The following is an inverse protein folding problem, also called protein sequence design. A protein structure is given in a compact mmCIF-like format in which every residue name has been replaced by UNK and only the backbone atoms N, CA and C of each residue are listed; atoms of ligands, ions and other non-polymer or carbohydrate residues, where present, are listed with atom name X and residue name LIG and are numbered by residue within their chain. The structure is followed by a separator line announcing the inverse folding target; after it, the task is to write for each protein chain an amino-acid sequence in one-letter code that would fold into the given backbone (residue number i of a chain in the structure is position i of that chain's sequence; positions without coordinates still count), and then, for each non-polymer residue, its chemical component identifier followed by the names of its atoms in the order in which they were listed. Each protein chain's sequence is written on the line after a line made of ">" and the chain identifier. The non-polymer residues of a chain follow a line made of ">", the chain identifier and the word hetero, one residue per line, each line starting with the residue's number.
data_IF_760827041087
#
_entry.id   IF_760827041087
#
_cell.length_a   1.000
_cell.length_b   1.000
_cell.length_c   1.000
_cell.angle_alpha   90.00
_cell.angle_beta   90.00
_cell.angle_gamma   90.00
#
_symmetry.space_group_name_H-M   'P 1'
#
loop_
_entity.id
_entity.type
_entity.pdbx_description
1 polymer ?
#
# COMPACT_ATOMS: atom_id res chain seq x y z
N UNK A 1 -9.53 -1.69 -14.83
CA UNK A 1 -8.54 -1.42 -15.83
C UNK A 1 -7.64 -2.56 -15.85
N UNK A 2 -7.55 -2.93 -17.09
CA UNK A 2 -6.82 -4.28 -16.95
C UNK A 2 -5.09 -4.11 -16.37
N UNK A 3 -4.21 -4.92 -16.30
CA UNK A 3 -3.00 -5.21 -15.89
C UNK A 3 -2.08 -5.80 -16.90
N UNK A 4 -2.04 -4.55 -17.40
CA UNK A 4 -0.80 -4.86 -18.22
C UNK A 4 0.49 -5.11 -18.22
N UNK A 5 1.19 -5.21 -16.74
CA UNK A 5 2.58 -5.83 -16.43
C UNK A 5 2.16 -6.62 -15.82
N UNK A 6 2.71 -7.90 -15.73
CA UNK A 6 3.02 -8.52 -14.82
C UNK A 6 4.51 -8.94 -14.20
N UNK A 7 4.78 -9.25 -13.11
CA UNK A 7 5.70 -9.60 -12.58
C UNK A 7 5.52 -10.61 -11.79
N UNK A 8 6.38 -11.75 -11.67
CA UNK A 8 6.70 -12.98 -10.54
C UNK A 8 7.21 -11.72 -9.40
N UNK A 9 6.89 -12.48 -8.48
CA UNK A 9 7.21 -11.52 -6.98
C UNK A 9 7.43 -13.19 -5.81
N UNK A 10 8.87 -13.35 -4.99
CA UNK A 10 8.59 -14.06 -3.93
C UNK A 10 7.98 -13.56 -2.80
N UNK A 11 7.16 -13.98 -2.02
CA UNK A 11 6.96 -13.66 -1.04
C UNK A 11 7.36 -14.73 0.21
N UNK A 12 7.28 -14.20 1.41
CA UNK A 12 7.71 -15.15 2.28
C UNK A 12 6.06 -15.63 3.34
N UNK A 13 6.84 -17.13 3.56
CA UNK A 13 5.45 -17.87 4.24
C UNK A 13 4.39 -16.83 5.44
N UNK A 14 4.54 -16.28 5.96
CA UNK A 14 3.40 -15.47 6.79
C UNK A 14 2.97 -14.36 5.35
N UNK A 15 3.75 -13.70 4.34
CA UNK A 15 2.52 -12.84 3.51
C UNK A 15 1.82 -13.82 3.22
N UNK A 16 2.36 -14.83 1.90
CA UNK A 16 1.34 -15.76 0.93
C UNK A 16 -0.01 -15.95 1.86
N UNK A 17 0.13 -16.97 3.11
CA UNK A 17 -0.67 -17.04 4.04
C UNK A 17 -1.64 -16.41 4.38
N UNK A 18 -0.99 -14.71 4.70
CA UNK A 18 -2.24 -13.89 5.25
C UNK A 18 -2.81 -13.74 3.27
N UNK A 19 -2.77 -13.59 2.65
CA UNK A 19 -2.84 -13.19 1.28
C UNK A 19 -4.11 -14.19 0.71
N UNK A 20 -3.44 -15.27 0.78
CA UNK A 20 -4.60 -16.55 1.02
C UNK A 20 -5.45 -16.38 1.17
N UNK A 21 -5.52 -16.48 2.68
CA UNK A 21 -6.70 -15.70 3.74
C UNK A 21 -7.71 -15.21 3.28
N UNK A 22 -7.16 -13.68 3.02
CA UNK A 22 -8.07 -12.56 2.58
C UNK A 22 -8.90 -12.93 1.42
N UNK A 23 -8.35 -13.82 0.68
CA UNK A 23 -8.78 -14.13 -1.06
C UNK A 23 -10.10 -15.51 -0.40
N UNK A 24 -10.10 -16.47 0.44
CA UNK A 24 -10.69 -17.24 0.75
C UNK A 24 -11.74 -16.52 1.79
N UNK A 25 -11.96 -15.68 2.05
CA UNK A 25 -13.00 -14.85 3.00
C UNK A 25 -13.58 -14.38 2.07
N UNK A 26 -13.03 -14.23 0.80
CA UNK A 26 -13.96 -13.48 -0.38
C UNK A 26 -14.17 -11.95 -0.73
N UNK A 27 -13.21 -10.83 0.70
CA UNK A 27 -12.68 -10.27 0.07
C UNK A 27 -11.85 -9.46 -1.11
N UNK A 28 -11.72 -10.20 -1.06
CA UNK A 28 -10.73 -9.95 -2.67
C UNK A 28 -10.53 -10.87 -3.58
N UNK A 29 -10.44 -10.95 -4.96
CA UNK A 29 -11.09 -11.98 -5.80
C UNK A 29 -9.67 -12.37 -6.46
N UNK A 30 -8.35 -12.33 -5.74
CA UNK A 30 -7.28 -12.67 -6.09
C UNK A 30 -5.85 -12.43 -5.54
N UNK A 31 -4.97 -13.06 -5.20
CA UNK A 31 -3.69 -12.21 -4.45
C UNK A 31 -2.99 -10.88 -5.17
N UNK A 32 -3.19 -11.21 -6.72
CA UNK A 32 -2.68 -9.57 -7.10
C UNK A 32 -3.47 -8.41 -7.00
N UNK A 33 -4.98 -8.91 -6.23
CA UNK A 33 -5.74 -7.75 -5.86
C UNK A 33 -5.63 -7.29 -4.92
N UNK A 34 -4.95 -7.96 -3.45
CA UNK A 34 -4.54 -8.20 -2.33
C UNK A 34 -3.25 -7.28 -2.38
N UNK A 35 -2.37 -7.87 -2.88
CA UNK A 35 -1.29 -7.07 -3.47
C UNK A 35 -1.12 -5.42 -3.67
N UNK A 36 -1.69 -5.35 -4.92
CA UNK A 36 -2.39 -3.87 -5.85
C UNK A 36 -2.62 -2.70 -4.44
N UNK A 37 -4.01 -3.34 -3.81
CA UNK A 37 -4.49 -2.50 -2.40
C UNK A 37 -3.71 -2.53 -1.47
N UNK A 38 -2.58 -3.41 -0.93
CA UNK A 38 -1.52 -3.37 -0.09
C UNK A 38 -0.47 -2.41 -0.60
N UNK A 39 -0.11 -1.77 -1.93
CA UNK A 39 1.04 -1.32 -2.46
C UNK A 39 0.29 0.11 -2.69
N UNK A 40 -1.16 0.47 -2.84
CA UNK A 40 -1.70 1.56 -2.92
C UNK A 40 -1.50 2.29 -1.29
N UNK A 41 -2.11 1.61 -0.16
CA UNK A 41 -2.24 1.92 1.14
C UNK A 41 -0.87 2.27 1.49
N UNK A 42 0.42 2.23 1.25
CA UNK A 42 1.77 2.06 1.07
C UNK A 42 2.12 3.40 0.78
N UNK A 43 1.70 3.41 -0.54
CA UNK A 43 1.30 5.04 -1.59
C UNK A 43 1.01 6.08 -0.37
N UNK A 44 -0.13 6.01 -0.46
CA UNK A 44 -1.11 6.94 0.47
C UNK A 44 -0.68 7.11 1.78
N UNK A 45 0.02 6.23 2.54
CA UNK A 45 0.78 6.55 3.90
C UNK A 45 2.01 7.41 3.65
N UNK A 46 2.62 6.87 2.08
CA UNK A 46 4.20 7.81 2.40
C UNK A 46 4.03 9.58 1.58
N UNK A 47 2.76 9.51 0.95
CA UNK A 47 2.01 10.19 0.75
C UNK A 47 2.12 11.48 2.02
N UNK A 48 1.40 10.56 2.52
CA UNK A 48 0.76 11.42 4.25
C UNK A 48 1.72 12.05 4.67
N UNK A 49 3.12 11.25 4.71
CA UNK A 49 3.97 11.79 5.44
C UNK A 49 4.35 12.98 5.47
N UNK A 50 4.60 13.12 3.52
CA UNK A 50 5.51 14.28 3.00
C UNK A 50 4.70 15.00 3.51
N UNK A 51 3.07 15.35 3.42
CA UNK A 51 2.23 16.34 3.77
C UNK A 51 2.41 16.82 5.17
N UNK A 52 2.17 15.82 6.05
CA UNK A 52 2.99 16.67 7.80
C UNK A 52 4.22 17.02 7.64
N UNK A 53 5.04 16.52 7.22
CA UNK A 53 6.34 17.28 6.73
C UNK A 53 6.48 18.67 5.96
N UNK A 54 6.02 18.73 5.18
CA UNK A 54 5.35 20.32 4.89
C UNK A 54 4.64 20.85 5.67
N UNK A 55 3.86 21.00 5.69
CA UNK A 55 3.04 21.39 7.00
C UNK A 55 3.71 21.65 8.61
N UNK A 56 4.25 21.20 8.85
CA UNK A 56 5.55 21.46 10.15
C UNK A 56 6.32 22.27 9.47
N UNK A 57 6.67 22.57 8.46
CA UNK A 57 7.55 23.26 8.30
C UNK A 57 7.03 24.51 7.84
N UNK A 58 5.97 24.65 7.15
CA UNK A 58 5.41 26.20 7.33
C UNK A 58 5.34 26.24 8.90
N UNK A 59 3.98 25.66 9.26
CA UNK A 59 3.97 26.11 10.71
C UNK A 59 5.77 26.53 11.77
N UNK A 60 6.45 26.35 11.44
CA UNK A 60 8.00 26.36 11.56
C UNK A 60 8.20 27.65 11.37
N UNK A 61 8.01 27.96 10.05
CA UNK A 61 8.15 29.43 9.31
C UNK A 61 7.65 30.54 10.20
N UNK A 62 6.21 30.11 9.58
CA UNK A 62 4.86 31.10 10.23
C UNK A 62 5.40 31.79 12.25
N UNK A 63 6.33 30.92 12.69
CA UNK A 63 6.40 31.50 14.29
C UNK A 63 7.99 32.11 14.54
N UNK A 64 8.47 32.40 13.04
CA UNK A 64 9.52 33.60 13.60
C UNK A 64 9.59 34.28 12.81
#
# INVERSE_FOLDING_TARGET
>A
MAAKHSRHIALTEPLIAYAEAQVAKGEYTSISEVVRTALRLLIEREAAKVHRGAANAEAVHDRA
#
